data_IF_538141193423
#
_entry.id   IF_538141193423
#
_cell.length_a   1.000
_cell.length_b   1.000
_cell.length_c   1.000
_cell.angle_alpha   90.00
_cell.angle_beta   90.00
_cell.angle_gamma   90.00
#
_symmetry.space_group_name_H-M   'P 1'
#
loop_
_entity.id
_entity.type
_entity.pdbx_description
1 polymer ?
#
# COMPACT_ATOMS: atom_id res chain seq x y z
N UNK A 1 -44.56 1.77 -70.59
CA UNK A 1 -44.12 1.91 -71.82
C UNK A 1 -44.66 3.59 -71.88
N UNK A 2 -43.93 4.28 -72.22
CA UNK A 2 -44.17 5.76 -72.61
C UNK A 2 -45.11 6.14 -71.33
N UNK A 3 -45.63 7.78 -71.43
CA UNK A 3 -45.03 8.74 -72.51
C UNK A 3 -44.44 10.11 -71.69
N UNK A 4 -43.78 10.86 -72.73
CA UNK A 4 -43.40 12.29 -72.24
C UNK A 4 -43.35 12.95 -70.74
N UNK A 5 -42.40 13.53 -70.62
CA UNK A 5 -41.84 14.78 -70.92
C UNK A 5 -40.17 15.37 -70.69
N UNK A 6 -39.87 16.53 -70.71
CA UNK A 6 -39.76 17.79 -72.00
C UNK A 6 -38.33 18.38 -72.26
N UNK A 7 -37.84 18.45 -73.36
CA UNK A 7 -36.84 18.97 -73.70
C UNK A 7 -37.01 20.21 -74.26
N UNK A 8 -36.29 21.53 -73.18
CA UNK A 8 -36.15 22.51 -74.17
C UNK A 8 -34.26 23.03 -74.26
N UNK A 9 -33.70 23.43 -75.25
CA UNK A 9 -32.90 24.65 -75.38
C UNK A 9 -32.03 25.45 -74.45
N UNK A 10 -30.91 25.60 -74.01
CA UNK A 10 -30.54 26.38 -73.26
C UNK A 10 -28.40 26.17 -72.76
N UNK A 11 -28.05 26.93 -73.86
CA UNK A 11 -26.13 26.91 -73.49
C UNK A 11 -26.04 28.32 -74.18
N UNK A 12 -25.05 28.98 -73.75
CA UNK A 12 -24.27 28.59 -72.77
C UNK A 12 -23.83 29.85 -71.84
N UNK A 13 -22.59 30.14 -71.42
CA UNK A 13 -21.92 31.53 -70.91
C UNK A 13 -21.66 31.35 -69.45
N UNK A 14 -20.40 32.20 -68.72
CA UNK A 14 -19.93 32.30 -67.38
C UNK A 14 -20.12 31.28 -66.10
N UNK A 15 -19.36 30.85 -65.83
CA UNK A 15 -17.95 31.27 -65.18
C UNK A 15 -17.67 32.29 -64.65
N UNK A 16 -17.74 32.27 -63.57
CA UNK A 16 -17.56 34.03 -62.46
C UNK A 16 -18.02 34.22 -61.28
N UNK A 17 -18.64 32.62 -60.28
CA UNK A 17 -18.85 32.45 -58.95
C UNK A 17 -18.38 31.54 -58.17
N UNK A 18 -16.68 31.39 -58.07
CA UNK A 18 -15.56 29.93 -57.72
C UNK A 18 -14.83 30.71 -56.30
N UNK A 19 -14.83 31.85 -55.87
CA UNK A 19 -13.90 32.64 -55.04
C UNK A 19 -14.55 33.58 -53.66
N UNK A 20 -15.66 32.90 -53.45
CA UNK A 20 -16.02 33.70 -51.83
C UNK A 20 -16.99 33.23 -50.84
N UNK A 21 -16.78 31.83 -51.10
CA UNK A 21 -17.52 30.39 -49.76
C UNK A 21 -16.40 29.97 -49.34
N UNK A 22 -15.25 30.45 -48.27
CA UNK A 22 -14.46 29.20 -48.08
C UNK A 22 -14.20 29.95 -46.61
N UNK A 23 -15.18 30.50 -45.98
CA UNK A 23 -15.00 30.90 -44.29
C UNK A 23 -16.52 30.63 -43.56
N UNK A 24 -17.50 29.65 -44.07
CA UNK A 24 -18.06 28.99 -43.16
C UNK A 24 -18.40 27.51 -43.50
N UNK A 25 -17.88 26.72 -42.40
CA UNK A 25 -17.86 24.97 -42.59
C UNK A 25 -16.92 24.82 -41.41
N UNK A 26 -16.00 25.21 -41.06
CA UNK A 26 -14.44 25.09 -40.32
C UNK A 26 -15.30 24.85 -38.76
N UNK A 27 -16.66 24.34 -38.62
CA UNK A 27 -17.30 24.37 -37.01
C UNK A 27 -17.52 22.89 -36.55
N UNK A 28 -17.03 21.71 -37.43
CA UNK A 28 -16.86 20.52 -37.16
C UNK A 28 -16.35 19.93 -35.99
N UNK A 29 -14.96 21.00 -35.36
CA UNK A 29 -14.11 20.90 -34.42
C UNK A 29 -14.76 20.72 -33.02
N UNK A 30 -15.56 20.60 -32.91
CA UNK A 30 -16.07 20.39 -31.18
C UNK A 30 -17.54 19.53 -31.04
N UNK A 31 -17.16 18.53 -30.32
CA UNK A 31 -16.81 18.45 -28.88
C UNK A 31 -16.31 17.04 -29.20
N UNK A 32 -14.91 17.02 -28.29
CA UNK A 32 -14.96 15.79 -27.67
C UNK A 32 -15.45 16.57 -26.22
N UNK A 33 -16.51 15.81 -25.78
CA UNK A 33 -16.99 15.95 -24.67
C UNK A 33 -16.03 14.76 -23.75
N UNK A 34 -15.54 15.74 -23.21
CA UNK A 34 -14.73 15.10 -21.94
C UNK A 34 -15.67 14.40 -20.82
N UNK A 35 -15.89 13.19 -21.14
CA UNK A 35 -15.92 12.18 -20.42
C UNK A 35 -15.30 12.56 -19.25
N UNK A 36 -15.89 13.04 -18.18
CA UNK A 36 -16.08 13.13 -16.75
C UNK A 36 -15.90 12.10 -16.12
N UNK A 37 -14.95 11.55 -15.71
CA UNK A 37 -14.27 9.76 -15.28
C UNK A 37 -15.38 9.82 -14.37
N UNK A 38 -15.82 9.00 -14.77
CA UNK A 38 -17.49 8.39 -13.36
C UNK A 38 -16.57 8.30 -12.04
N UNK A 39 -16.88 9.17 -11.35
CA UNK A 39 -16.34 9.16 -9.96
C UNK A 39 -16.40 8.10 -9.20
N UNK A 40 -14.99 7.40 -9.06
CA UNK A 40 -14.84 6.02 -8.81
C UNK A 40 -15.58 5.48 -7.62
N UNK A 41 -16.46 6.71 -6.89
CA UNK A 41 -17.06 6.07 -5.88
C UNK A 41 -16.22 6.66 -4.38
N UNK A 42 -15.92 6.20 -3.26
CA UNK A 42 -15.42 6.41 -1.78
C UNK A 42 -14.34 4.86 -1.98
N UNK A 43 -13.03 5.07 -2.17
CA UNK A 43 -12.34 3.79 -1.89
C UNK A 43 -11.76 4.47 -0.61
N UNK A 44 -11.59 2.95 0.17
CA UNK A 44 -11.21 3.06 1.90
C UNK A 44 -10.26 2.33 2.15
N UNK A 45 -9.33 2.85 2.31
CA UNK A 45 -7.89 1.95 2.60
C UNK A 45 -7.49 1.98 3.90
N UNK A 46 -7.08 0.79 4.41
CA UNK A 46 -6.24 0.78 5.75
C UNK A 46 -4.76 1.09 6.10
N UNK A 47 -4.48 2.10 6.69
CA UNK A 47 -3.08 2.50 7.19
C UNK A 47 -2.82 1.39 8.74
N UNK A 48 -1.96 0.61 8.26
CA UNK A 48 -1.26 -0.14 9.16
C UNK A 48 -0.24 0.97 10.23
N UNK A 49 0.10 0.82 11.33
CA UNK A 49 0.82 1.47 12.46
C UNK A 49 1.81 1.67 12.41
N UNK A 50 2.55 1.30 10.86
CA UNK A 50 4.02 1.16 10.33
C UNK A 50 4.64 2.49 9.38
N UNK A 51 5.51 2.87 8.98
CA UNK A 51 5.81 3.61 8.08
C UNK A 51 5.67 3.19 6.50
N UNK A 52 5.97 1.92 6.44
CA UNK A 52 5.66 1.22 4.85
C UNK A 52 4.14 1.29 4.92
N UNK A 53 3.51 1.40 5.49
CA UNK A 53 2.01 0.74 5.18
C UNK A 53 1.37 2.29 4.66
N UNK A 54 2.36 3.35 5.89
CA UNK A 54 1.73 4.78 5.40
C UNK A 54 1.96 5.15 4.31
N UNK A 55 3.17 5.17 3.53
CA UNK A 55 3.95 5.38 2.56
C UNK A 55 3.30 4.70 1.25
N UNK A 56 2.57 3.52 1.69
CA UNK A 56 1.99 2.50 0.16
C UNK A 56 0.44 3.15 0.32
N UNK A 57 0.10 3.70 1.75
CA UNK A 57 -1.39 4.05 1.63
C UNK A 57 -1.78 5.26 0.26
N UNK A 58 -0.49 6.40 1.25
CA UNK A 58 -0.71 7.44 0.91
C UNK A 58 -0.23 7.65 -0.44
N UNK A 59 0.25 7.14 -1.21
CA UNK A 59 0.71 6.58 -2.45
C UNK A 59 -0.31 6.51 -2.90
N UNK A 60 -1.28 5.30 -2.97
CA UNK A 60 -2.17 4.96 -3.56
C UNK A 60 -3.57 5.90 -3.39
N UNK A 61 -3.55 6.66 -2.64
CA UNK A 61 -4.58 7.73 -2.12
C UNK A 61 -4.67 8.75 -2.87
N UNK A 62 -2.81 9.12 -3.43
CA UNK A 62 -2.91 10.24 -4.57
C UNK A 62 -2.87 9.76 -5.96
N UNK A 63 -2.48 8.66 -6.01
CA UNK A 63 -3.10 8.18 -7.38
C UNK A 63 -4.48 7.66 -8.07
N UNK A 64 -5.61 7.36 -6.45
CA UNK A 64 -6.69 7.37 -6.80
C UNK A 64 -7.43 8.92 -6.53
N UNK A 65 -7.32 9.80 -5.85
CA UNK A 65 -7.56 10.88 -6.52
C UNK A 65 -7.39 11.53 -7.63
N UNK A 66 -6.00 11.58 -8.20
CA UNK A 66 -5.93 12.10 -9.08
C UNK A 66 -6.94 11.12 -10.29
N UNK A 67 -7.69 10.30 -10.35
CA UNK A 67 -8.47 9.48 -11.09
C UNK A 67 -9.96 9.72 -10.65
N UNK A 68 -10.06 11.08 -9.65
CA UNK A 68 -11.49 11.54 -9.53
C UNK A 68 -12.27 10.58 -8.39
N UNK A 69 -11.11 9.29 -8.06
CA UNK A 69 -12.06 8.93 -6.24
C UNK A 69 -12.20 9.95 -4.98
N UNK A 70 -12.77 9.51 -4.52
CA UNK A 70 -12.87 10.29 -2.98
C UNK A 70 -11.80 8.87 -1.86
N UNK A 71 -11.25 9.22 -1.07
CA UNK A 71 -10.07 8.20 -0.46
C UNK A 71 -10.58 8.67 1.44
N UNK A 72 -10.75 7.37 1.82
CA UNK A 72 -10.72 7.64 3.48
C UNK A 72 -9.80 7.08 3.82
N UNK A 73 -9.51 6.83 5.02
CA UNK A 73 -8.29 5.64 5.39
C UNK A 73 -9.24 5.28 6.38
N UNK A 74 -8.91 3.94 6.94
CA UNK A 74 -9.11 3.72 8.59
C UNK A 74 -7.71 3.22 9.40
N UNK A 75 -7.87 2.85 10.71
CA UNK A 75 -6.79 2.42 10.99
C UNK A 75 -6.99 1.47 12.04
N UNK A 76 -7.19 0.19 11.19
CA UNK A 76 -7.63 -0.92 11.96
C UNK A 76 -6.36 -2.59 11.84
N UNK A 77 -5.97 -2.66 13.04
CA UNK A 77 -5.16 -3.69 13.02
C UNK A 77 -5.38 -4.87 12.17
N UNK A 78 -3.42 -5.42 12.15
CA UNK A 78 -3.46 -6.76 11.03
C UNK A 78 -5.24 -7.60 11.32
N UNK A 79 -5.22 -8.32 11.93
CA UNK A 79 -5.99 -9.30 12.59
C UNK A 79 -7.65 -8.92 12.11
N UNK A 80 -8.03 -7.92 12.79
CA UNK A 80 -9.29 -7.32 12.34
C UNK A 80 -9.53 -6.80 11.23
N UNK A 81 -8.75 -5.90 10.43
CA UNK A 81 -8.99 -5.33 9.02
C UNK A 81 -9.46 -6.37 8.29
N UNK A 82 -8.77 -7.71 8.30
CA UNK A 82 -10.24 -9.25 7.49
C UNK A 82 -11.18 -8.72 7.49
N UNK A 83 -11.90 -8.84 8.70
CA UNK A 83 -13.20 -8.86 8.68
C UNK A 83 -13.96 -7.45 8.64
N UNK A 84 -13.14 -6.46 8.57
CA UNK A 84 -13.69 -4.65 7.41
C UNK A 84 -13.52 -4.99 6.45
N UNK A 85 -12.37 -5.52 5.93
CA UNK A 85 -12.58 -6.08 4.20
C UNK A 85 -13.85 -7.04 3.79
N UNK A 86 -13.85 -7.87 4.35
CA UNK A 86 -15.35 -8.98 4.33
C UNK A 86 -16.65 -8.28 4.21
N UNK A 87 -16.89 -7.13 5.33
CA UNK A 87 -18.02 -6.22 5.48
C UNK A 87 -18.36 -5.38 4.53
N UNK A 88 -17.11 -4.89 3.77
CA UNK A 88 -17.09 -3.80 3.09
C UNK A 88 -17.02 -2.30 3.65
N UNK A 89 -16.13 -2.62 4.77
CA UNK A 89 -15.92 -1.40 5.51
C UNK A 89 -14.71 -0.63 5.30
N UNK A 90 -13.92 -1.33 4.76
CA UNK A 90 -12.33 -1.37 3.96
C UNK A 90 -11.97 -1.85 2.67
N UNK A 91 -12.11 -1.45 1.71
CA UNK A 91 -11.63 -2.05 0.42
C UNK A 91 -10.19 -2.45 0.27
N UNK A 92 -9.25 -1.93 0.88
CA UNK A 92 -7.80 -2.62 0.63
C UNK A 92 -7.04 -2.13 1.69
N UNK A 93 -6.05 -3.19 1.95
CA UNK A 93 -4.62 -3.39 2.86
C UNK A 93 -3.52 -3.30 1.50
N UNK A 94 -2.83 -2.41 1.52
CA UNK A 94 -1.83 -2.30 0.80
C UNK A 94 -0.51 -2.97 1.18
N UNK A 95 -0.16 -3.11 2.66
CA UNK A 95 0.69 -3.88 2.91
C UNK A 95 0.34 -5.59 4.27
N UNK A 96 0.57 -6.06 3.34
CA UNK A 96 0.12 -7.76 3.95
C UNK A 96 1.02 -8.41 4.53
N UNK A 97 1.38 -9.05 5.22
CA UNK A 97 2.51 -9.64 6.15
C UNK A 97 2.35 -11.70 5.78
N UNK A 98 1.33 -11.82 5.81
CA UNK A 98 1.20 -13.27 5.13
C UNK A 98 0.35 -13.86 6.53
N UNK A 99 -0.99 -13.29 6.53
CA UNK A 99 -1.78 -13.86 7.41
C UNK A 99 -2.65 -15.36 7.46
N UNK A 100 -1.78 -16.64 7.25
CA UNK A 100 -2.47 -17.65 6.37
C UNK A 100 -3.68 -18.05 7.08
N UNK A 101 -4.47 -17.66 8.55
CA UNK A 101 -5.71 -18.18 9.02
C UNK A 101 -6.25 -17.51 8.53
N UNK A 102 -6.18 -16.07 7.96
CA UNK A 102 -7.00 -15.20 7.87
C UNK A 102 -7.63 -15.39 5.96
N UNK A 103 -6.55 -15.68 5.27
CA UNK A 103 -6.24 -16.29 3.95
C UNK A 103 -7.22 -17.68 3.95
N UNK A 104 -7.06 -18.20 4.74
CA UNK A 104 -7.63 -19.72 4.46
C UNK A 104 -9.10 -19.24 5.22
N UNK A 105 -9.38 -18.19 5.94
CA UNK A 105 -10.92 -17.88 6.02
C UNK A 105 -11.53 -16.94 4.87
N UNK A 106 -10.82 -15.78 4.79
CA UNK A 106 -11.46 -15.06 3.85
C UNK A 106 -11.49 -15.13 2.77
N UNK A 107 -10.63 -15.60 2.13
CA UNK A 107 -10.15 -15.87 0.83
C UNK A 107 -10.68 -17.63 0.56
N UNK A 108 -10.45 -18.47 0.88
CA UNK A 108 -10.74 -19.48 0.42
C UNK A 108 -11.90 -20.24 0.97
N UNK A 109 -12.12 -19.76 1.69
CA UNK A 109 -13.81 -20.46 2.51
C UNK A 109 -14.82 -19.27 2.30
N UNK A 110 -14.80 -18.10 2.48
CA UNK A 110 -15.71 -16.99 2.18
C UNK A 110 -15.46 -16.37 1.13
N UNK A 111 -14.66 -16.42 0.35
CA UNK A 111 -14.67 -15.87 -0.95
C UNK A 111 -14.98 -14.58 -0.94
N UNK A 112 -14.72 -13.45 0.31
CA UNK A 112 -14.94 -12.26 0.64
C UNK A 112 -13.84 -11.03 0.54
N UNK A 113 -12.85 -11.66 0.39
CA UNK A 113 -11.36 -10.93 0.06
C UNK A 113 -10.63 -11.61 -1.02
N UNK A 114 -9.85 -10.79 -1.80
CA UNK A 114 -9.18 -11.48 -2.78
C UNK A 114 -7.58 -11.02 -2.36
N UNK A 115 -6.32 -11.59 -3.06
CA UNK A 115 -5.00 -11.36 -2.90
C UNK A 115 -5.02 -10.14 -4.37
N UNK A 116 -4.78 -8.76 -4.18
CA UNK A 116 -4.41 -7.70 -4.86
C UNK A 116 -3.34 -8.02 -5.97
N UNK A 117 -2.17 -9.12 -5.28
CA UNK A 117 -1.30 -9.49 -6.02
C UNK A 117 -0.34 -8.32 -5.29
N UNK A 118 1.26 -8.70 -5.54
CA UNK A 118 2.17 -7.58 -5.16
C UNK A 118 2.35 -6.54 -5.34
N UNK A 119 2.63 -5.17 -4.28
CA UNK A 119 3.03 -4.03 -4.64
C UNK A 119 4.26 -3.83 -5.33
N UNK A 120 5.27 -5.08 -5.11
CA UNK A 120 6.73 -4.58 -5.87
C UNK A 120 7.86 -4.29 -4.82
N UNK A 121 7.47 -4.31 -3.66
CA UNK A 121 8.51 -3.92 -2.32
C UNK A 121 8.66 -5.67 -1.75
N UNK A 122 9.78 -5.75 -1.90
CA UNK A 122 10.41 -7.03 -0.94
C UNK A 122 11.06 -6.45 0.89
N UNK A 123 10.20 -6.91 1.83
CA UNK A 123 10.40 -6.62 2.78
C UNK A 123 10.89 -7.60 3.68
N UNK A 124 11.42 -7.49 5.04
CA UNK A 124 12.74 -8.09 5.62
C UNK A 124 12.29 -8.12 6.93
N UNK A 125 11.86 -9.34 7.24
CA UNK A 125 11.52 -9.25 8.63
C UNK A 125 12.40 -9.98 9.55
N UNK A 126 13.08 -9.49 10.55
CA UNK A 126 14.25 -10.06 11.24
C UNK A 126 15.04 -9.23 12.77
N UNK A 127 15.77 -9.95 13.24
CA UNK A 127 16.46 -9.38 14.15
C UNK A 127 17.50 -8.16 13.92
N UNK A 128 17.28 -6.99 14.21
CA UNK A 128 18.52 -5.87 13.71
C UNK A 128 19.38 -5.99 15.45
N UNK A 129 20.95 -5.63 14.94
CA UNK A 129 21.56 -5.59 15.59
C UNK A 129 22.44 -4.14 15.50
N UNK A 130 22.83 -3.28 16.20
CA UNK A 130 23.12 -1.90 15.50
C UNK A 130 24.97 -2.37 14.87
N UNK A 131 25.16 -1.57 13.98
CA UNK A 131 27.14 -1.48 13.66
C UNK A 131 27.75 -1.45 14.41
N UNK A 132 28.00 -0.66 15.34
CA UNK A 132 28.93 -0.60 16.34
C UNK A 132 29.23 -2.23 17.21
N UNK A 133 28.23 -2.59 17.44
CA UNK A 133 28.00 -3.86 18.57
C UNK A 133 28.30 -5.02 17.52
N UNK A 134 27.84 -4.78 16.17
CA UNK A 134 28.29 -6.05 15.39
C UNK A 134 29.97 -5.93 15.03
N UNK A 135 30.44 -4.88 15.06
CA UNK A 135 31.96 -4.57 14.65
C UNK A 135 32.94 -5.12 16.23
N UNK A 136 32.14 -4.80 17.54
CA UNK A 136 32.66 -5.01 18.58
C UNK A 136 32.22 -6.63 18.89
N UNK A 137 31.65 -6.96 19.18
CA UNK A 137 31.04 -8.60 18.77
C UNK A 137 31.02 -9.17 17.12
N UNK A 138 31.70 -9.61 16.38
CA UNK A 138 31.43 -9.81 15.10
C UNK A 138 30.84 -11.49 15.28
N UNK A 139 30.88 -12.63 16.40
CA UNK A 139 29.56 -13.26 16.47
C UNK A 139 28.14 -13.46 16.73
N UNK A 140 27.51 -11.87 16.53
CA UNK A 140 26.70 -11.67 16.92
C UNK A 140 25.52 -12.09 15.44
N UNK A 141 26.28 -12.00 14.29
CA UNK A 141 25.74 -12.20 13.70
C UNK A 141 25.07 -13.46 12.99
N UNK A 142 24.89 -14.50 14.47
CA UNK A 142 24.56 -15.44 14.99
C UNK A 142 23.71 -15.30 15.94
N UNK A 143 22.52 -16.31 16.28
CA UNK A 143 21.83 -16.23 17.63
C UNK A 143 22.65 -17.16 18.75
N UNK A 144 23.71 -17.76 18.01
CA UNK A 144 24.21 -18.79 18.93
C UNK A 144 25.38 -17.92 19.98
N UNK A 145 25.82 -16.86 19.12
CA UNK A 145 26.74 -15.79 19.49
C UNK A 145 26.30 -14.87 20.73
N UNK A 146 24.57 -14.40 20.62
CA UNK A 146 24.21 -14.04 21.85
C UNK A 146 23.58 -14.52 22.99
N UNK A 147 24.24 -16.25 23.15
CA UNK A 147 24.08 -16.65 24.00
C UNK A 147 24.83 -16.34 24.99
N UNK A 148 24.79 -16.18 26.77
CA UNK A 148 25.46 -15.66 27.65
C UNK A 148 26.29 -14.26 27.24
N UNK A 149 25.69 -13.47 26.02
CA UNK A 149 26.17 -11.70 26.20
C UNK A 149 25.19 -10.76 25.78
N UNK A 150 23.77 -11.81 26.42
CA UNK A 150 21.97 -10.77 26.45
C UNK A 150 22.29 -9.69 27.25
N UNK A 151 23.24 -9.77 28.23
CA UNK A 151 23.42 -8.71 29.40
C UNK A 151 24.38 -7.61 28.39
N UNK A 152 24.69 -7.07 27.54
CA UNK A 152 25.26 -6.04 26.46
C UNK A 152 23.67 -5.49 26.58
N UNK A 153 22.94 -5.74 26.08
CA UNK A 153 21.77 -5.13 25.82
C UNK A 153 20.79 -4.95 27.22
N UNK A 154 20.80 -4.94 27.91
CA UNK A 154 20.39 -4.95 29.29
C UNK A 154 19.90 -3.13 29.27
N UNK A 155 18.23 -2.85 29.42
CA UNK A 155 17.78 -1.59 29.92
C UNK A 155 17.36 -2.14 31.33
N UNK A 156 16.54 -0.75 32.05
CA UNK A 156 15.94 -0.50 33.35
C UNK A 156 14.57 -1.32 33.12
N UNK A 157 14.27 -1.96 32.15
CA UNK A 157 12.78 -2.22 31.47
C UNK A 157 13.01 -4.13 31.64
N UNK A 158 14.37 -4.60 31.19
CA UNK A 158 14.78 -5.78 30.91
C UNK A 158 15.03 -6.61 32.11
N UNK A 159 15.53 -5.71 33.37
CA UNK A 159 15.97 -6.17 34.67
C UNK A 159 17.67 -6.92 34.81
N UNK A 160 17.14 -8.42 35.23
CA UNK A 160 18.54 -8.83 34.88
C UNK A 160 18.73 -9.52 33.75
N UNK A 161 17.77 -9.63 32.51
CA UNK A 161 17.97 -10.32 31.28
C UNK A 161 18.43 -9.02 30.42
N UNK A 162 18.76 -9.71 29.26
CA UNK A 162 18.90 -8.30 28.41
C UNK A 162 17.49 -8.03 27.86
N UNK A 163 17.39 -6.39 27.37
CA UNK A 163 16.12 -6.59 26.45
C UNK A 163 16.27 -6.60 24.95
N UNK A 164 15.32 -7.39 24.56
CA UNK A 164 14.89 -6.91 23.26
C UNK A 164 13.63 -6.37 23.10
N UNK A 165 13.88 -5.33 21.73
CA UNK A 165 12.82 -4.00 21.74
C UNK A 165 11.89 -4.82 20.35
N UNK A 166 10.97 -5.57 20.81
CA UNK A 166 9.87 -5.95 19.65
C UNK A 166 9.01 -5.35 19.40
N UNK A 167 8.04 -5.05 18.79
CA UNK A 167 7.27 -4.14 18.02
C UNK A 167 6.07 -4.52 18.45
N UNK A 168 5.05 -3.81 18.37
CA UNK A 168 3.62 -3.92 18.51
C UNK A 168 3.10 -5.51 18.74
N UNK A 169 2.35 -6.16 20.41
CA UNK A 169 1.72 -7.34 20.23
C UNK A 169 0.70 -7.92 19.26
N UNK A 170 0.38 -6.70 18.20
CA UNK A 170 -0.61 -7.19 17.60
C UNK A 170 0.14 -7.11 16.13
N UNK A 171 1.26 -7.07 16.18
CA UNK A 171 1.76 -7.31 14.48
C UNK A 171 1.88 -9.15 14.47
N UNK A 172 2.22 -9.58 13.53
CA UNK A 172 3.22 -11.06 13.19
C UNK A 172 4.49 -11.18 12.91
N UNK A 173 4.32 -11.53 13.90
CA UNK A 173 5.93 -12.19 14.53
C UNK A 173 6.07 -13.09 15.42
N UNK A 174 7.55 -13.87 16.01
CA UNK A 174 7.40 -14.88 16.70
C UNK A 174 8.46 -14.79 17.67
N UNK A 175 8.77 -13.47 18.08
CA UNK A 175 10.11 -13.05 18.98
C UNK A 175 9.85 -13.68 20.24
N UNK A 176 9.15 -13.57 21.09
CA UNK A 176 8.76 -14.27 21.81
C UNK A 176 8.83 -16.02 22.22
N UNK A 177 8.61 -16.22 20.96
CA UNK A 177 8.48 -17.88 20.73
C UNK A 177 10.06 -18.33 20.27
N UNK A 178 10.74 -17.24 19.87
CA UNK A 178 12.06 -17.51 18.80
C UNK A 178 13.20 -17.49 20.37
N UNK A 179 12.62 -16.18 21.29
CA UNK A 179 13.46 -16.24 22.58
C UNK A 179 13.82 -17.17 23.08
N UNK A 180 12.36 -18.33 23.44
CA UNK A 180 12.28 -18.80 24.19
C UNK A 180 12.81 -20.47 23.87
N UNK A 181 12.33 -20.82 22.37
CA UNK A 181 13.18 -21.99 21.73
C UNK A 181 14.59 -22.04 21.82
N UNK A 182 15.17 -20.93 21.42
CA UNK A 182 16.32 -20.54 21.14
C UNK A 182 16.88 -20.75 22.56
N UNK A 183 16.68 -20.67 23.75
CA UNK A 183 17.00 -20.24 24.81
C UNK A 183 17.78 -19.34 25.73
N UNK A 184 17.13 -18.37 25.05
CA UNK A 184 18.08 -16.92 24.84
C UNK A 184 17.65 -15.99 26.00
N UNK A 185 18.15 -15.38 27.08
CA UNK A 185 18.12 -14.46 28.16
C UNK A 185 18.17 -13.32 28.25
N UNK A 186 16.95 -13.35 26.90
CA UNK A 186 16.15 -11.84 26.46
C UNK A 186 14.34 -11.84 27.24
N UNK A 187 14.59 -10.79 27.89
CA UNK A 187 13.36 -10.02 28.01
C UNK A 187 12.43 -9.35 26.96
N UNK A 188 11.55 -9.69 25.99
CA UNK A 188 10.53 -8.97 25.44
C UNK A 188 9.74 -7.74 26.05
N UNK A 189 10.40 -6.86 25.20
CA UNK A 189 10.01 -5.17 25.68
C UNK A 189 9.44 -4.75 24.32
N UNK A 190 8.49 -4.44 24.54
CA UNK A 190 7.25 -3.62 23.38
C UNK A 190 7.14 -2.24 23.94
N UNK A 191 7.11 -1.32 23.13
CA UNK A 191 7.02 0.32 23.90
C UNK A 191 5.38 0.64 22.93
N UNK A 192 4.66 -0.37 22.07
CA UNK A 192 3.37 -0.20 21.18
C UNK A 192 4.09 0.02 19.75
N UNK A 193 3.42 0.78 18.86
CA UNK A 193 3.51 0.90 17.29
C UNK A 193 5.08 1.28 16.87
N UNK A 194 5.66 1.34 15.49
CA UNK A 194 6.85 1.29 15.22
C UNK A 194 7.21 3.12 15.41
N UNK A 195 6.34 3.93 15.55
CA UNK A 195 7.00 5.36 15.70
C UNK A 195 7.61 5.24 17.44
N UNK A 196 6.83 4.73 18.23
CA UNK A 196 7.74 4.43 19.34
C UNK A 196 8.47 3.62 19.52
N UNK A 197 8.88 2.54 18.97
CA UNK A 197 9.72 1.11 18.79
C UNK A 197 10.96 1.86 18.61
N UNK A 198 10.91 3.00 17.34
CA UNK A 198 12.12 3.94 16.70
C UNK A 198 11.82 4.90 17.57
N UNK A 199 11.34 5.97 18.04
CA UNK A 199 11.90 6.66 19.79
C UNK A 199 12.73 5.82 20.56
N UNK A 200 12.04 4.63 20.79
CA UNK A 200 12.87 4.22 21.78
C UNK A 200 14.13 3.64 21.39
N UNK A 201 14.29 3.41 20.44
CA UNK A 201 15.12 2.76 19.66
C UNK A 201 16.30 3.90 19.89
N UNK A 202 16.37 5.06 19.05
CA UNK A 202 16.78 6.28 19.31
C UNK A 202 17.51 7.11 20.30
N UNK A 203 16.22 6.68 21.58
CA UNK A 203 17.03 6.58 23.02
C UNK A 203 18.35 5.84 23.21
N UNK A 204 18.14 4.68 22.86
CA UNK A 204 19.50 3.67 23.11
C UNK A 204 20.64 3.68 22.03
N UNK A 205 20.21 4.20 21.43
CA UNK A 205 21.43 4.74 20.48
C UNK A 205 22.64 5.98 20.42
N UNK A 206 23.92 5.38 20.97
CA UNK A 206 24.51 6.32 21.46
C UNK A 206 24.37 6.61 22.80
N UNK A 207 24.56 5.66 24.03
CA UNK A 207 25.25 5.93 25.19
C UNK A 207 26.67 5.59 24.76
#
# INVERSE_FOLDING_TARGET
MSDRFRVRRGRPIVAAVLALVVVAGLAAAGTATATTSKSCGTVTLNEQAWAGSTANTYVAKAVLQKIGCKVKITQITEIPVYQAMANGKTDAVLEDWQHVDQYKQYITKQHTVVMGGPNGVTGHIGWYIPTYLMQQYPQFKTWKGLKGKESIFKSPESGSQGMFLGGDPSYVQKDQQLIKALGLNFKFVSVGAEPAQVARWSQLYKQ
#
